data_IF_195996141684
#
_entry.id   IF_195996141684
#
_cell.length_a   1.000
_cell.length_b   1.000
_cell.length_c   1.000
_cell.angle_alpha   90.00
_cell.angle_beta   90.00
_cell.angle_gamma   90.00
#
_symmetry.space_group_name_H-M   'P 1'
#
loop_
_entity.id
_entity.type
_entity.pdbx_description
1 polymer ?
#
# COMPACT_ATOMS: atom_id res chain seq x y z
N UNK A 1 7.63 -20.10 -1.84
CA UNK A 1 6.56 -19.08 -0.68
C UNK A 1 7.78 -19.45 0.70
N UNK A 2 8.63 -18.38 0.98
CA UNK A 2 9.35 -18.70 2.24
C UNK A 2 7.85 -18.74 3.73
N UNK A 3 8.12 -19.48 4.05
CA UNK A 3 7.02 -20.08 4.74
C UNK A 3 7.18 -18.81 6.05
N UNK A 4 5.96 -17.59 6.16
CA UNK A 4 6.10 -16.27 7.61
C UNK A 4 6.31 -17.57 9.00
N UNK A 5 7.26 -17.84 9.72
CA UNK A 5 7.48 -18.25 10.86
C UNK A 5 8.29 -17.39 11.88
N UNK A 6 8.12 -16.52 12.27
CA UNK A 6 8.83 -15.77 13.75
C UNK A 6 7.99 -15.99 14.84
N UNK A 7 8.74 -15.96 15.90
CA UNK A 7 8.65 -15.97 17.61
C UNK A 7 7.85 -15.10 17.90
N UNK A 8 6.75 -15.31 18.83
CA UNK A 8 6.13 -14.45 19.94
C UNK A 8 6.68 -13.60 20.57
N UNK A 9 5.97 -12.24 20.54
CA UNK A 9 6.00 -11.91 22.18
C UNK A 9 5.26 -10.30 21.85
N UNK A 10 4.79 -10.11 21.08
CA UNK A 10 3.32 -9.51 21.03
C UNK A 10 1.93 -9.83 20.81
N UNK A 11 0.83 -9.47 22.00
CA UNK A 11 -0.05 -10.24 22.46
C UNK A 11 -1.11 -10.20 20.77
N UNK A 12 -1.38 -11.59 20.72
CA UNK A 12 -1.84 -12.46 19.91
C UNK A 12 -3.25 -11.63 19.08
N UNK A 13 -2.75 -10.95 18.62
CA UNK A 13 -3.70 -9.90 17.40
C UNK A 13 -4.47 -10.91 16.30
N UNK A 14 -6.14 -11.70 17.05
CA UNK A 14 -6.31 -12.79 15.68
C UNK A 14 -7.49 -11.78 15.17
N UNK A 15 -7.21 -11.53 13.51
CA UNK A 15 -8.12 -10.62 12.75
C UNK A 15 -9.58 -11.43 12.92
N UNK A 16 -10.88 -10.43 12.93
CA UNK A 16 -12.15 -11.06 12.98
C UNK A 16 -12.58 -11.39 11.54
N UNK A 17 -11.82 -11.14 10.52
CA UNK A 17 -12.23 -10.43 9.53
C UNK A 17 -10.87 -10.86 8.29
N UNK A 18 -11.17 -11.84 7.07
CA UNK A 18 -10.31 -11.66 6.09
C UNK A 18 -10.13 -11.11 4.91
N UNK A 19 -9.38 -10.63 4.09
CA UNK A 19 -9.50 -9.95 2.62
C UNK A 19 -10.64 -10.84 1.93
N UNK A 20 -11.14 -10.36 1.19
CA UNK A 20 -12.15 -11.18 0.50
C UNK A 20 -11.56 -10.87 -0.80
N UNK A 21 -10.53 -11.99 -1.48
CA UNK A 21 -9.38 -11.99 -2.72
C UNK A 21 -10.19 -12.11 -3.48
N UNK A 22 -11.47 -12.46 -3.97
CA UNK A 22 -12.41 -12.39 -5.14
C UNK A 22 -12.89 -11.15 -5.70
N UNK A 23 -13.50 -10.75 -4.39
CA UNK A 23 -14.18 -9.53 -4.55
C UNK A 23 -13.39 -8.06 -4.78
N UNK A 24 -12.33 -7.93 -4.32
CA UNK A 24 -10.95 -7.68 -4.82
C UNK A 24 -10.81 -7.66 -6.14
N UNK A 25 -10.20 -8.50 -6.41
CA UNK A 25 -10.45 -8.70 -8.00
C UNK A 25 -11.10 -8.15 -8.79
N UNK A 26 -12.43 -8.50 -8.34
CA UNK A 26 -13.61 -8.22 -9.13
C UNK A 26 -13.53 -6.50 -9.38
N UNK A 27 -13.24 -6.25 -8.52
CA UNK A 27 -12.97 -4.58 -7.56
C UNK A 27 -12.04 -4.06 -9.50
N UNK A 28 -10.95 -4.63 -9.47
CA UNK A 28 -9.90 -4.25 -9.82
C UNK A 28 -9.79 -4.29 -11.17
N UNK A 29 -10.35 -5.76 -11.84
CA UNK A 29 -10.93 -5.77 -13.05
C UNK A 29 -12.22 -5.04 -13.89
N UNK A 30 -13.21 -4.64 -12.78
CA UNK A 30 -14.12 -3.37 -13.10
C UNK A 30 -13.34 -2.19 -13.29
N UNK A 31 -12.32 -1.96 -12.60
CA UNK A 31 -11.46 -0.81 -12.88
C UNK A 31 -10.32 -0.69 -14.11
N UNK A 32 -10.26 -1.96 -14.50
CA UNK A 32 -9.53 -2.20 -15.36
C UNK A 32 -10.42 -2.00 -16.98
N UNK A 33 -11.08 -2.27 -17.15
CA UNK A 33 -12.47 -2.31 -17.92
C UNK A 33 -12.90 -0.87 -18.21
N UNK A 34 -12.74 -0.27 -17.10
CA UNK A 34 -13.24 1.44 -17.21
C UNK A 34 -11.75 1.95 -17.74
N UNK A 35 -10.24 1.45 -17.44
CA UNK A 35 -9.32 2.47 -17.80
C UNK A 35 -8.73 3.25 -18.76
N UNK A 36 -9.51 2.70 -19.73
CA UNK A 36 -9.14 3.85 -21.05
C UNK A 36 -10.35 4.87 -20.77
N UNK A 37 -11.10 5.07 -20.51
CA UNK A 37 -12.10 5.59 -19.90
C UNK A 37 -11.33 6.94 -18.83
N UNK A 38 -11.51 6.21 -17.92
CA UNK A 38 -10.97 6.90 -16.74
C UNK A 38 -9.90 7.68 -16.96
N UNK A 39 -8.43 7.38 -17.50
CA UNK A 39 -7.27 7.89 -18.05
C UNK A 39 -7.86 9.24 -18.81
N UNK A 40 -8.47 9.25 -19.44
CA UNK A 40 -8.79 10.68 -19.85
C UNK A 40 -9.50 11.44 -19.24
N UNK A 41 -10.01 11.02 -18.17
CA UNK A 41 -10.49 12.01 -17.32
C UNK A 41 -9.66 12.72 -16.10
N UNK A 42 -8.09 11.87 -15.73
CA UNK A 42 -7.29 11.74 -15.15
C UNK A 42 -6.48 13.07 -15.20
N UNK A 43 -5.84 13.73 -14.09
CA UNK A 43 -4.83 15.31 -14.78
C UNK A 43 -3.69 15.00 -15.36
N UNK A 44 -3.18 13.75 -14.99
CA UNK A 44 -2.22 12.90 -15.85
C UNK A 44 -2.76 11.44 -16.09
N UNK A 45 -2.21 10.96 -17.18
CA UNK A 45 -2.45 10.02 -17.92
C UNK A 45 -1.78 8.66 -17.27
N UNK A 46 -2.29 8.05 -16.84
CA UNK A 46 -1.23 6.79 -16.72
C UNK A 46 -1.10 5.54 -17.16
N UNK A 47 0.00 4.50 -16.95
CA UNK A 47 -0.38 3.57 -17.88
C UNK A 47 -1.38 2.40 -17.82
N UNK A 48 -1.80 1.81 -18.19
CA UNK A 48 -2.76 0.91 -18.45
C UNK A 48 -2.62 -0.01 -17.10
N UNK A 49 -3.77 -0.37 -16.35
CA UNK A 49 -3.75 -1.75 -15.52
C UNK A 49 -4.41 -2.79 -16.18
N UNK A 50 -2.76 -3.44 -16.57
CA UNK A 50 -2.55 -4.63 -17.21
C UNK A 50 -3.29 -5.85 -16.59
N UNK A 51 -3.93 -7.21 -17.00
CA UNK A 51 -3.42 -8.42 -17.01
C UNK A 51 -2.82 -8.38 -15.69
N UNK A 52 -1.46 -8.85 -15.69
CA UNK A 52 -0.41 -8.56 -14.67
C UNK A 52 -0.02 -8.17 -13.99
N UNK A 53 -0.37 -6.66 -13.87
CA UNK A 53 -0.55 -5.56 -12.69
C UNK A 53 -1.61 -5.94 -11.85
N UNK A 54 -2.65 -6.54 -12.47
CA UNK A 54 -3.92 -7.01 -11.78
C UNK A 54 -3.37 -8.23 -10.58
N UNK A 55 -2.46 -9.73 -11.36
CA UNK A 55 -2.15 -10.68 -11.02
C UNK A 55 -0.84 -9.78 -9.57
N UNK A 56 0.06 -9.87 -10.28
CA UNK A 56 0.88 -9.36 -9.21
C UNK A 56 0.32 -8.04 -8.18
N UNK A 57 -0.70 -7.47 -8.17
CA UNK A 57 -1.50 -6.89 -7.52
C UNK A 57 -2.39 -7.61 -6.00
N UNK A 58 -2.72 -8.52 -7.09
CA UNK A 58 -3.73 -9.97 -6.08
C UNK A 58 -2.90 -10.47 -5.59
N UNK A 59 -1.51 -10.74 -6.23
CA UNK A 59 -0.48 -11.44 -4.90
C UNK A 59 0.27 -10.50 -3.57
N UNK A 60 0.28 -9.55 -3.76
CA UNK A 60 0.41 -8.36 -2.74
C UNK A 60 -0.90 -8.12 -1.77
N UNK A 61 -1.87 -8.32 -2.36
CA UNK A 61 -3.16 -8.56 -1.42
C UNK A 61 -3.31 -9.87 -0.79
N UNK A 62 -2.63 -11.00 -1.60
CA UNK A 62 -2.47 -12.55 -0.66
C UNK A 62 -1.41 -12.69 0.70
N UNK A 63 -0.61 -11.86 0.13
CA UNK A 63 0.65 -11.31 0.91
C UNK A 63 -0.28 -10.96 2.34
N UNK A 64 -0.43 -9.92 1.92
CA UNK A 64 -1.38 -8.65 3.34
C UNK A 64 -2.54 -9.38 4.28
N UNK A 65 -3.02 -10.39 3.00
CA UNK A 65 -3.87 -10.94 3.65
C UNK A 65 -3.66 -12.42 5.07
N UNK A 66 -2.53 -12.87 4.38
CA UNK A 66 -1.17 -13.64 5.66
C UNK A 66 -0.58 -12.91 6.69
N UNK A 67 -0.08 -11.91 6.11
CA UNK A 67 0.71 -11.55 7.10
C UNK A 67 -0.75 -10.87 8.15
N UNK A 68 -1.89 -10.41 7.87
CA UNK A 68 -3.05 -10.09 8.55
C UNK A 68 -3.70 -11.23 9.46
N UNK A 69 -4.21 -12.61 9.11
CA UNK A 69 -4.01 -13.58 9.31
C UNK A 69 -3.10 -14.16 10.39
N UNK A 70 -2.19 -14.09 10.33
CA UNK A 70 -0.69 -14.61 11.25
C UNK A 70 -0.25 -13.55 12.60
N UNK A 71 -1.08 -12.24 12.32
CA UNK A 71 -0.97 -11.64 13.24
C UNK A 71 0.80 -10.34 13.10
N UNK A 72 0.98 -10.66 11.69
CA UNK A 72 2.32 -9.94 11.38
C UNK A 72 1.95 -9.00 11.04
N UNK A 73 2.93 -7.82 12.01
CA UNK A 73 2.45 -6.68 11.58
C UNK A 73 4.09 -5.92 10.69
N UNK A 74 3.74 -5.62 9.36
CA UNK A 74 4.12 -5.39 8.22
C UNK A 74 5.29 -4.12 8.42
N UNK A 75 4.69 -2.93 9.57
CA UNK A 75 5.42 -2.22 9.88
C UNK A 75 6.11 -1.70 11.36
N UNK A 76 6.10 -3.27 11.93
CA UNK A 76 6.49 -3.55 12.74
C UNK A 76 8.35 -3.52 13.27
N UNK A 77 8.43 -2.57 13.75
CA UNK A 77 10.34 -3.00 14.07
C UNK A 77 10.66 -3.69 13.59
N UNK A 78 11.78 -3.75 12.46
CA UNK A 78 12.47 -5.27 12.06
C UNK A 78 11.87 -5.87 11.09
N UNK A 79 10.71 -5.73 10.84
CA UNK A 79 9.63 -6.27 9.22
C UNK A 79 10.20 -5.67 8.01
N UNK A 80 10.91 -4.67 8.38
CA UNK A 80 11.23 -3.59 6.75
C UNK A 80 11.53 -4.66 5.73
N UNK A 81 11.53 -5.99 5.85
CA UNK A 81 12.28 -6.69 4.96
C UNK A 81 10.50 -7.77 4.01
N UNK A 82 9.68 -7.31 4.81
CA UNK A 82 8.56 -7.52 4.34
C UNK A 82 7.59 -6.56 3.69
N UNK A 83 8.02 -5.64 3.77
CA UNK A 83 7.82 -4.17 3.23
C UNK A 83 8.53 -4.24 1.72
N UNK A 84 9.59 -4.94 1.60
CA UNK A 84 10.15 -4.89 0.40
C UNK A 84 9.63 -5.76 -0.36
N UNK A 85 9.71 -7.39 0.25
CA UNK A 85 8.82 -8.19 -0.43
C UNK A 85 7.77 -7.96 -0.91
N UNK A 86 6.60 -7.20 -0.18
CA UNK A 86 5.41 -6.47 -0.37
C UNK A 86 5.78 -5.96 -1.98
N UNK A 87 6.62 -5.16 -2.29
CA UNK A 87 7.22 -4.25 -3.11
C UNK A 87 7.65 -5.18 -4.38
N UNK A 88 8.56 -6.13 -4.05
CA UNK A 88 8.65 -7.31 -4.96
C UNK A 88 7.49 -7.79 -5.41
N UNK A 89 6.41 -8.19 -5.04
CA UNK A 89 5.43 -8.99 -5.63
C UNK A 89 4.90 -8.11 -6.32
N UNK A 90 4.31 -6.71 -6.21
CA UNK A 90 3.74 -5.57 -6.78
C UNK A 90 4.32 -6.01 -8.22
N UNK A 91 5.70 -5.69 -8.23
CA UNK A 91 6.00 -5.25 -9.35
C UNK A 91 6.86 -6.57 -10.59
N UNK A 92 6.67 -7.96 -9.54
CA UNK A 92 7.25 -8.52 -10.24
C UNK A 92 6.59 -10.12 -10.21
N UNK A 93 5.82 -9.82 -9.19
CA UNK A 93 4.86 -11.20 -8.61
C UNK A 93 5.57 -12.20 -7.99
N UNK A 94 5.24 -13.37 -8.43
CA UNK A 94 6.07 -14.75 -7.36
C UNK A 94 7.04 -15.32 -8.30
N UNK A 95 7.11 -15.33 -9.46
CA UNK A 95 7.92 -16.19 -10.57
C UNK A 95 9.13 -15.63 -10.62
N UNK A 96 10.22 -17.13 -9.87
CA UNK A 96 11.09 -17.00 -9.91
C UNK A 96 11.76 -16.46 -11.03
N UNK A 97 11.50 -17.22 -11.91
CA UNK A 97 12.12 -16.70 -13.55
C UNK A 97 12.82 -15.20 -13.61
N UNK A 98 11.30 -14.29 -13.17
CA UNK A 98 11.17 -12.93 -13.25
C UNK A 98 11.92 -12.34 -12.19
N UNK A 99 12.55 -13.11 -10.71
CA UNK A 99 12.66 -12.47 -9.79
C UNK A 99 14.26 -12.24 -9.99
N UNK A 100 14.92 -13.26 -10.91
CA UNK A 100 16.31 -13.75 -10.87
C UNK A 100 16.35 -13.04 -12.58
N UNK A 101 15.90 -12.11 -13.15
CA UNK A 101 16.05 -12.28 -14.36
C UNK A 101 15.82 -10.58 -13.93
N UNK A 102 15.41 -9.90 -13.03
CA UNK A 102 15.66 -8.77 -12.21
C UNK A 102 16.56 -8.67 -11.29
N UNK A 103 17.14 -9.25 -11.08
CA UNK A 103 17.96 -9.49 -9.53
C UNK A 103 18.85 -7.70 -9.27
N UNK A 104 19.62 -7.52 -9.90
CA UNK A 104 20.19 -6.14 -10.24
C UNK A 104 19.18 -4.80 -9.60
N UNK A 105 17.75 -5.16 -10.20
CA UNK A 105 17.11 -3.84 -10.22
C UNK A 105 16.33 -3.96 -8.71
N UNK A 106 15.99 -5.28 -8.09
CA UNK A 106 15.47 -5.44 -6.50
C UNK A 106 16.84 -5.08 -5.94
N UNK A 107 18.25 -5.41 -5.86
CA UNK A 107 19.09 -5.13 -5.37
C UNK A 107 19.11 -3.45 -5.06
N UNK A 108 19.49 -2.89 -6.31
CA UNK A 108 19.14 -1.32 -6.40
C UNK A 108 18.25 -0.78 -5.23
N UNK A 109 16.89 -1.23 -5.82
CA UNK A 109 15.77 -1.14 -4.95
C UNK A 109 15.84 -0.90 -3.67
N UNK A 110 16.40 -2.34 -2.78
CA UNK A 110 16.83 -2.47 -2.09
C UNK A 110 17.73 -1.49 -0.82
N UNK A 111 18.85 -1.43 -1.92
CA UNK A 111 19.66 -0.10 -1.25
C UNK A 111 19.26 1.29 -1.33
N UNK A 112 18.41 1.95 -2.03
CA UNK A 112 17.41 2.81 -2.03
C UNK A 112 16.71 2.78 -0.93
N UNK A 113 16.20 1.93 -0.55
CA UNK A 113 14.83 1.50 0.29
C UNK A 113 16.01 1.70 2.14
N UNK A 114 17.21 1.23 2.01
CA UNK A 114 17.37 1.41 3.34
C UNK A 114 18.33 2.58 3.35
N UNK A 115 19.29 2.75 2.62
CA UNK A 115 20.19 4.16 2.72
C UNK A 115 20.00 5.21 2.21
N UNK A 116 18.49 6.02 2.28
CA UNK A 116 17.85 7.03 1.73
C UNK A 116 17.67 7.49 2.77
N UNK A 117 18.22 8.86 3.45
CA UNK A 117 18.22 9.34 4.62
C UNK A 117 17.25 10.16 5.13
N UNK A 118 16.49 10.69 3.86
CA UNK A 118 15.36 11.58 3.94
C UNK A 118 13.69 10.87 3.50
N UNK A 119 14.15 9.53 3.00
CA UNK A 119 13.30 9.11 2.18
C UNK A 119 12.72 7.59 2.05
N UNK A 120 14.40 6.91 2.86
CA UNK A 120 14.35 5.73 2.92
C UNK A 120 13.16 4.95 4.44
N UNK A 121 13.66 3.76 4.68
CA UNK A 121 12.61 2.97 5.49
C UNK A 121 12.92 3.84 6.64
N UNK A 122 13.58 4.40 7.03
CA UNK A 122 14.15 4.98 8.32
C UNK A 122 13.43 5.82 8.68
N UNK A 123 13.25 6.46 7.71
CA UNK A 123 12.62 8.17 7.83
C UNK A 123 10.93 7.75 7.89
N UNK A 124 10.51 6.57 7.13
CA UNK A 124 8.92 5.98 7.23
C UNK A 124 8.84 5.74 8.95
N UNK A 125 9.58 5.02 9.10
CA UNK A 125 9.66 4.35 10.34
C UNK A 125 9.60 5.23 11.69
N UNK A 126 10.59 6.27 11.79
CA UNK A 126 10.54 7.55 12.65
C UNK A 126 9.04 7.83 12.66
N UNK A 127 8.47 8.38 11.32
CA UNK A 127 7.21 9.15 11.04
C UNK A 127 6.18 8.44 11.13
N UNK A 128 6.08 6.91 11.24
CA UNK A 128 5.14 6.21 12.06
C UNK A 128 5.10 6.50 13.58
N UNK A 129 6.39 6.63 14.23
CA UNK A 129 6.53 6.27 15.56
C UNK A 129 6.13 7.88 16.29
N UNK A 130 6.63 9.16 15.04
CA UNK A 130 5.94 10.58 16.02
C UNK A 130 3.95 10.41 15.73
N UNK A 131 3.84 9.80 14.71
CA UNK A 131 2.10 9.50 14.68
C UNK A 131 1.01 8.41 15.13
N UNK A 132 1.56 8.01 16.03
CA UNK A 132 1.01 6.93 16.45
C UNK A 132 -0.58 7.73 17.65
N UNK A 133 -0.42 8.50 18.13
CA UNK A 133 -1.66 9.74 18.23
C UNK A 133 -2.92 10.11 17.36
N UNK A 134 -2.44 9.71 15.98
CA UNK A 134 -3.18 10.22 14.86
C UNK A 134 -4.56 9.76 14.60
N UNK A 135 -5.51 9.82 14.09
CA UNK A 135 -6.69 9.32 13.99
C UNK A 135 -6.28 8.19 12.70
N UNK A 136 -6.47 6.83 13.11
CA UNK A 136 -6.20 5.95 11.59
C UNK A 136 -6.52 6.74 10.40
N UNK A 137 -7.36 7.30 9.53
CA UNK A 137 -7.25 8.35 8.57
C UNK A 137 -6.35 8.85 8.62
N UNK A 138 -5.56 9.63 9.47
CA UNK A 138 -4.75 10.32 8.77
C UNK A 138 -3.26 9.70 9.00
N UNK A 139 -3.43 8.86 9.96
CA UNK A 139 -2.11 7.90 9.53
C UNK A 139 -1.90 6.73 8.63
N UNK A 140 -3.39 6.43 8.13
CA UNK A 140 -2.90 6.23 6.55
C UNK A 140 -3.02 6.89 5.35
N UNK A 141 -3.34 7.93 5.32
CA UNK A 141 -3.40 9.15 4.94
C UNK A 141 -1.64 9.61 4.61
N UNK A 142 -1.28 10.22 5.95
CA UNK A 142 -0.11 10.10 5.92
C UNK A 142 1.18 9.18 5.44
N UNK A 143 0.77 8.05 6.01
CA UNK A 143 1.69 6.47 4.95
C UNK A 143 1.54 6.52 3.61
N UNK A 144 0.34 6.80 2.90
CA UNK A 144 0.49 6.94 1.65
C UNK A 144 1.37 8.00 0.98
N UNK A 145 1.23 9.45 2.06
CA UNK A 145 2.30 10.74 1.31
C UNK A 145 3.36 10.35 1.97
N UNK A 146 4.19 9.97 2.60
CA UNK A 146 5.58 9.23 2.95
C UNK A 146 6.09 8.56 1.98
N UNK A 147 5.42 7.74 1.35
CA UNK A 147 5.84 6.47 0.68
C UNK A 147 5.98 6.96 -1.21
N UNK A 148 5.02 7.71 -1.07
CA UNK A 148 4.72 8.59 -2.77
C UNK A 148 5.67 10.19 -2.56
N UNK A 149 5.85 10.96 -2.21
CA UNK A 149 6.72 12.10 -2.04
C UNK A 149 8.04 11.93 -2.21
N UNK A 150 8.68 12.79 -2.73
CA UNK A 150 10.00 12.63 -2.69
C UNK A 150 11.11 13.32 -1.52
N UNK A 151 12.05 12.29 -1.49
CA UNK A 151 12.24 11.12 -2.50
C UNK A 151 11.64 10.13 -1.91
N UNK A 152 11.00 9.69 -2.89
CA UNK A 152 9.90 8.42 -2.89
C UNK A 152 10.61 7.14 -2.31
N UNK A 153 9.78 6.20 -1.83
CA UNK A 153 10.23 5.57 -0.72
C UNK A 153 10.98 4.07 -1.67
N UNK A 154 10.41 3.82 -2.60
CA UNK A 154 10.90 2.84 -3.47
C UNK A 154 11.57 3.43 -4.86
N UNK A 155 12.35 2.69 -6.07
CA UNK A 155 11.99 3.59 -7.09
C UNK A 155 11.10 3.14 -8.30
N UNK A 156 10.75 2.25 -7.71
CA UNK A 156 9.31 1.45 -8.46
C UNK A 156 8.18 1.21 -7.42
N UNK A 157 7.32 0.90 -7.81
CA UNK A 157 5.81 0.39 -7.16
C UNK A 157 5.17 1.04 -6.45
N UNK A 158 5.66 2.51 -5.66
CA UNK A 158 5.40 2.96 -4.92
C UNK A 158 3.72 3.18 -4.53
N UNK A 159 3.09 3.48 -5.83
CA UNK A 159 1.40 3.33 -5.46
C UNK A 159 0.98 2.06 -5.25
N UNK A 160 1.90 1.06 -5.86
CA UNK A 160 0.99 -0.02 -5.44
C UNK A 160 1.28 -0.49 -4.18
N UNK A 161 2.47 -0.69 -3.59
CA UNK A 161 2.58 -0.79 -2.48
C UNK A 161 2.52 0.09 -1.54
N UNK A 162 2.02 1.07 -1.84
CA UNK A 162 1.67 2.03 -0.63
C UNK A 162 -0.16 1.60 -0.10
N UNK A 163 -0.83 1.34 -1.24
CA UNK A 163 -2.53 1.24 -1.37
C UNK A 163 -2.57 -0.23 -0.57
N UNK A 164 -1.30 -1.13 -0.76
CA UNK A 164 -1.56 -2.52 -0.02
C UNK A 164 -1.18 -1.83 1.55
N UNK A 165 -0.21 -1.60 2.10
CA UNK A 165 -0.06 -1.16 3.51
C UNK A 165 -0.99 -0.21 4.01
N UNK A 166 -1.74 0.52 3.16
CA UNK A 166 -2.86 1.65 3.40
C UNK A 166 -3.59 0.64 4.18
N UNK A 167 -4.06 -0.45 2.98
CA UNK A 167 -5.04 -1.76 3.43
C UNK A 167 -4.63 -2.84 4.43
N UNK A 168 -3.42 -2.78 4.48
CA UNK A 168 -3.53 -3.20 6.02
C UNK A 168 -3.59 -2.82 7.34
N UNK A 169 -3.11 -1.67 6.89
CA UNK A 169 -3.48 -0.69 8.30
C UNK A 169 -4.78 -0.61 8.67
N UNK A 170 -5.49 -0.37 7.67
CA UNK A 170 -7.16 0.07 7.95
C UNK A 170 -8.00 -1.36 8.54
N UNK A 171 -7.12 -2.68 8.04
CA UNK A 171 -7.74 -4.03 8.33
C UNK A 171 -7.41 -4.73 9.30
N UNK A 172 -6.03 -4.14 9.91
CA UNK A 172 -5.61 -4.31 11.54
C UNK A 172 -6.87 -3.77 12.50
N UNK A 173 -7.14 -2.25 11.62
CA UNK A 173 -7.52 -1.54 13.00
C UNK A 173 -9.51 -1.76 12.75
N UNK A 174 -9.98 -2.90 11.74
CA UNK A 174 -11.32 -3.60 11.82
C UNK A 174 -12.17 -2.43 10.47
N UNK A 175 -11.42 -2.04 9.67
CA UNK A 175 -11.92 -1.38 8.38
C UNK A 175 -11.31 -2.20 7.12
N UNK A 176 -12.18 -2.22 6.35
CA UNK A 176 -11.96 -2.85 4.94
C UNK A 176 -11.01 -2.38 4.09
N UNK A 177 -10.12 -2.97 3.13
CA UNK A 177 -9.22 -2.34 2.52
C UNK A 177 -9.49 -1.73 1.34
N UNK A 178 -8.66 -0.65 1.35
CA UNK A 178 -8.76 0.44 0.34
C UNK A 178 -8.36 -0.27 -1.04
N UNK A 179 -9.21 -0.32 -2.23
CA UNK A 179 -9.24 -1.14 -3.10
C UNK A 179 -9.70 0.01 -4.59
N UNK A 180 -8.69 -0.09 -5.34
CA UNK A 180 -9.32 0.59 -6.43
C UNK A 180 -10.20 0.24 -7.34
N UNK A 181 -11.59 1.03 -7.15
CA UNK A 181 -12.65 1.20 -8.01
C UNK A 181 -13.18 2.15 -8.87
N UNK A 182 -13.65 1.74 -9.83
CA UNK A 182 -14.07 2.48 -10.65
C UNK A 182 -14.67 4.42 -10.10
N UNK A 183 -15.39 3.89 -9.08
CA UNK A 183 -16.02 5.38 -8.32
C UNK A 183 -14.82 6.02 -7.29
N UNK A 184 -13.76 5.49 -7.35
CA UNK A 184 -12.49 6.26 -6.16
C UNK A 184 -11.11 6.51 -6.89
N UNK A 185 -10.92 5.75 -8.29
CA UNK A 185 -9.98 6.02 -8.71
C UNK A 185 -9.22 6.84 -9.50
N UNK A 186 -10.25 7.47 -9.74
CA UNK A 186 -10.00 9.20 -10.12
C UNK A 186 -9.63 10.06 -9.21
N UNK A 187 -10.18 10.14 -7.76
CA UNK A 187 -9.68 10.71 -7.27
C UNK A 187 -8.70 10.18 -6.17
N UNK A 188 -8.26 9.06 -6.24
CA UNK A 188 -6.78 8.63 -5.31
C UNK A 188 -5.74 9.05 -6.39
N UNK A 189 -5.94 8.95 -7.37
CA UNK A 189 -4.69 8.97 -8.69
C UNK A 189 -4.76 10.07 -9.40
N UNK A 190 -5.54 11.14 -8.97
CA UNK A 190 -5.38 12.41 -9.05
C UNK A 190 -4.35 13.24 -7.65
N UNK A 191 -5.30 13.11 -6.49
CA UNK A 191 -4.53 12.70 -5.15
C UNK A 191 -2.77 12.65 -5.03
N UNK A 192 -2.16 11.10 -5.92
CA UNK A 192 -1.24 10.67 -5.98
C UNK A 192 -0.18 11.08 -6.97
N UNK A 193 -0.97 12.05 -8.29
CA UNK A 193 0.03 12.44 -8.98
C UNK A 193 0.25 14.31 -8.04
N UNK A 194 -0.50 14.86 -7.57
CA UNK A 194 0.28 15.89 -6.83
C UNK A 194 1.38 15.63 -5.81
N UNK A 195 1.01 14.65 -4.79
CA UNK A 195 2.00 14.29 -3.86
C UNK A 195 3.15 13.75 -4.48
N UNK A 196 3.07 13.02 -5.65
CA UNK A 196 4.30 12.29 -6.27
C UNK A 196 5.20 13.55 -6.66
N UNK A 197 4.54 14.91 -6.69
CA UNK A 197 5.96 16.11 -7.01
C UNK A 197 6.26 16.92 -5.46
N UNK A 198 5.70 16.33 -4.47
CA UNK A 198 5.80 16.83 -3.24
C UNK A 198 7.21 16.61 -2.62
N UNK A 199 8.15 17.61 -2.42
CA UNK A 199 9.18 17.13 -1.35
C UNK A 199 9.33 17.34 0.23
N UNK A 200 9.23 15.98 0.62
CA UNK A 200 9.15 15.92 2.18
C UNK A 200 9.76 17.41 2.80
N UNK A 201 11.14 17.68 2.60
CA UNK A 201 11.25 19.24 3.13
C UNK A 201 11.08 20.23 2.95
N UNK A 202 9.86 20.14 1.49
CA UNK A 202 10.21 21.75 0.86
C UNK A 202 9.17 22.20 2.03
N UNK A 203 9.57 23.65 2.24
CA UNK A 203 8.48 25.28 2.29
C UNK A 203 7.07 24.81 2.07
N UNK A 204 6.69 24.79 0.95
CA UNK A 204 5.48 24.38 0.60
C UNK A 204 4.92 22.70 1.02
N UNK A 205 5.55 21.92 1.25
CA UNK A 205 5.26 20.62 1.96
C UNK A 205 4.70 20.90 3.36
N UNK A 206 5.93 21.78 4.12
CA UNK A 206 5.22 22.20 5.36
C UNK A 206 3.69 22.79 5.14
N UNK A 207 3.99 23.82 5.03
CA UNK A 207 2.13 24.64 4.52
C UNK A 207 0.98 23.67 4.32
N UNK A 208 1.61 22.67 2.74
CA UNK A 208 0.15 22.44 2.52
C UNK A 208 -0.25 21.04 3.36
N UNK A 209 0.83 20.44 4.44
CA UNK A 209 0.62 18.81 4.67
C UNK A 209 -0.45 18.09 5.36
N UNK A 210 -1.21 19.58 6.10
CA UNK A 210 -2.30 19.22 6.42
C UNK A 210 -3.63 19.02 5.83
N UNK A 211 -3.23 20.03 4.81
CA UNK A 211 -4.30 19.87 3.61
C UNK A 211 -4.04 18.87 2.98
N UNK A 212 -3.22 18.25 2.20
CA UNK A 212 -3.00 17.19 1.44
C UNK A 212 -3.78 15.63 2.28
N UNK A 213 -3.30 15.59 3.82
CA UNK A 213 -3.56 14.56 4.47
C UNK A 213 -4.87 14.50 4.84
N UNK A 214 -5.64 15.93 5.03
CA UNK A 214 -7.17 15.62 5.51
C UNK A 214 -7.55 15.33 3.95
N UNK A 215 -7.31 15.91 2.80
CA UNK A 215 -7.99 15.31 1.61
C UNK A 215 -8.12 13.99 1.18
N UNK A 216 -6.63 13.34 1.48
CA UNK A 216 -6.60 11.93 1.26
C UNK A 216 -7.44 11.41 2.11
N UNK A 217 -7.20 11.34 3.85
CA UNK A 217 -8.11 10.90 4.82
C UNK A 217 -9.59 10.72 4.18
N UNK A 218 -10.17 11.60 4.18
CA UNK A 218 -11.50 11.90 3.41
C UNK A 218 -11.87 10.88 2.33
N UNK A 219 -10.78 10.78 1.21
CA UNK A 219 -10.78 10.35 -0.03
C UNK A 219 -10.52 8.55 0.42
N UNK A 220 -10.07 7.88 1.31
CA UNK A 220 -9.79 6.86 1.94
C UNK A 220 -11.32 6.43 3.05
N UNK A 221 -11.79 7.09 3.66
CA UNK A 221 -13.04 7.00 4.56
C UNK A 221 -14.23 6.59 3.89
N UNK A 222 -14.42 7.47 2.46
CA UNK A 222 -15.38 7.95 1.64
C UNK A 222 -15.75 6.39 1.04
N UNK A 223 -14.47 5.59 0.72
CA UNK A 223 -14.60 4.77 -0.06
C UNK A 223 -13.92 3.34 -0.26
N UNK A 224 -14.38 2.80 1.24
CA UNK A 224 -14.07 1.93 1.63
C UNK A 224 -15.69 0.97 1.45
N UNK A 225 -15.50 -0.40 0.93
CA UNK A 225 -16.60 -1.36 0.60
C UNK A 225 -16.46 -2.70 1.42
N UNK A 226 -17.00 -2.41 2.39
CA UNK A 226 -17.54 -4.58 2.94
C UNK A 226 -17.25 -5.67 2.12
N UNK A 227 -17.74 -5.79 1.48
CA UNK A 227 -17.73 -7.11 0.53
C UNK A 227 -15.96 -7.30 -0.06
N UNK A 228 -14.91 -6.54 0.14
CA UNK A 228 -13.56 -6.40 0.15
C UNK A 228 -13.16 -7.30 1.35
N UNK A 229 -14.40 -7.51 2.58
CA UNK A 229 -13.84 -8.40 3.62
C UNK A 229 -14.67 -9.87 3.44
N UNK A 230 -14.30 -10.88 4.30
CA UNK A 230 -15.22 -11.70 4.31
C UNK A 230 -15.00 -12.40 5.75
N UNK A 231 -15.83 -12.98 6.93
CA UNK A 231 -15.58 -13.51 7.83
C UNK A 231 -14.41 -14.14 8.01
N UNK A 232 -14.07 -14.54 9.11
CA UNK A 232 -12.65 -16.15 8.95
C UNK A 232 -14.00 -16.97 9.29
N UNK A 233 -13.68 -18.25 8.84
CA UNK A 233 -14.53 -19.27 8.86
C UNK A 233 -13.42 -19.96 9.58
N UNK A 234 -14.41 -20.33 10.98
CA UNK A 234 -14.32 -20.41 12.56
C UNK A 234 -14.79 -19.98 13.41
N UNK A 235 -14.90 -18.88 13.12
CA UNK A 235 -15.24 -18.04 14.42
C UNK A 235 -16.78 -17.68 14.81
N UNK A 236 -17.63 -18.36 15.12
CA UNK A 236 -19.21 -18.45 15.59
C UNK A 236 -19.45 -17.49 16.99
#
# INVERSE_FOLDING_TARGET
MPSLRYSNSDAQWVPAQRLNLKEIRRSLKRTQLNFTRLNKSLEVRRAPLTDEVIDNLMEGYGFVDEALVAGVGLLARGHSELILELNSLVLLGSSQAQRDAFDSHIEYSRQHFYEMTDGGIGSLMEWQDHHTGDSLWHRAAGLYIQILSQPQLFMEGNHRTAILLVSFLLVKEGYPPFVLSPGNARALLNHSKKIENLRKHSLGMLLHFSGYRNRLADTLRGNLDQRHLSPVSGVR
#
